data_IF_717078687718
#
_entry.id   IF_717078687718
#
_cell.length_a   1.000
_cell.length_b   1.000
_cell.length_c   1.000
_cell.angle_alpha   90.00
_cell.angle_beta   90.00
_cell.angle_gamma   90.00
#
_symmetry.space_group_name_H-M   'P 1'
#
loop_
_entity.id
_entity.type
_entity.pdbx_description
1 polymer ?
#
# COMPACT_ATOMS: atom_id res chain seq x y z
N UNK A 1 -6.60 -27.69 29.42
CA UNK A 1 -6.21 -26.03 29.80
C UNK A 1 -6.69 -25.08 29.18
N UNK A 2 -7.26 -23.99 28.94
CA UNK A 2 -7.55 -22.69 28.42
C UNK A 2 -6.46 -22.13 28.33
N UNK A 3 -5.17 -21.65 27.71
CA UNK A 3 -4.43 -20.73 27.44
C UNK A 3 -5.11 -19.54 27.70
N UNK A 4 -5.65 -18.76 28.51
CA UNK A 4 -5.79 -17.31 28.49
C UNK A 4 -4.56 -16.57 28.08
N UNK A 5 -4.65 -16.38 26.94
CA UNK A 5 -3.88 -15.18 26.12
C UNK A 5 -3.51 -14.46 26.97
N UNK A 6 -3.15 -13.57 27.56
CA UNK A 6 -3.00 -12.12 28.26
C UNK A 6 -3.66 -11.26 26.73
N UNK A 7 -4.06 -10.10 27.41
CA UNK A 7 -4.32 -9.40 25.78
C UNK A 7 -3.00 -8.89 25.20
N UNK A 8 -2.46 -8.50 24.07
CA UNK A 8 -1.77 -8.38 23.49
C UNK A 8 -1.90 -6.74 23.60
N UNK A 9 -0.35 -6.64 23.95
CA UNK A 9 0.11 -5.20 24.08
C UNK A 9 0.05 -4.04 22.91
N UNK A 10 0.16 -4.79 21.92
CA UNK A 10 0.51 -4.54 20.33
C UNK A 10 -0.61 -4.03 19.73
N UNK A 11 -0.73 -2.71 19.10
CA UNK A 11 -1.62 -2.79 18.12
C UNK A 11 -1.80 -3.69 17.40
N UNK A 12 -2.88 -4.56 16.59
CA UNK A 12 -3.03 -5.38 15.28
C UNK A 12 -3.69 -4.44 13.92
N UNK A 13 -2.99 -4.92 12.74
CA UNK A 13 -2.82 -4.25 12.26
C UNK A 13 -3.79 -5.44 10.61
N UNK A 14 -5.07 -5.37 10.84
CA UNK A 14 -5.59 -5.90 9.77
C UNK A 14 -5.63 -5.92 8.24
N UNK A 15 -5.09 -6.42 7.31
CA UNK A 15 -4.70 -6.39 5.55
C UNK A 15 -5.00 -7.31 4.87
N UNK A 16 -5.07 -6.51 3.95
CA UNK A 16 -4.45 -7.67 2.45
C UNK A 16 -3.30 -7.39 2.10
N UNK A 17 -2.81 -7.83 1.27
CA UNK A 17 -1.44 -8.14 1.08
C UNK A 17 -1.14 -7.27 0.08
N UNK A 18 -2.18 -7.29 -0.95
CA UNK A 18 -1.91 -6.77 -2.62
C UNK A 18 -2.65 -5.28 -2.80
N UNK A 19 -3.49 -4.63 -1.14
CA UNK A 19 -4.22 -3.83 -0.96
C UNK A 19 -3.61 -2.68 -0.91
N UNK A 20 -3.58 -1.77 -1.61
CA UNK A 20 -2.86 -0.56 -1.76
C UNK A 20 -2.75 0.47 -0.68
N UNK A 21 -4.03 0.53 0.33
CA UNK A 21 -4.62 1.66 1.31
C UNK A 21 -3.78 0.17 2.76
N UNK A 22 -3.53 -0.58 2.38
CA UNK A 22 -3.26 -1.70 3.59
C UNK A 22 -1.64 -1.18 3.49
N UNK A 23 -0.94 -1.29 2.28
CA UNK A 23 0.38 -0.54 2.00
C UNK A 23 0.58 0.56 2.44
N UNK A 24 -0.50 1.72 2.70
CA UNK A 24 -0.38 2.99 3.57
C UNK A 24 -0.26 2.80 4.94
N UNK A 25 -1.15 2.04 5.37
CA UNK A 25 -1.26 2.15 7.17
C UNK A 25 0.11 1.35 6.98
N UNK A 26 0.58 0.35 7.01
CA UNK A 26 1.89 -0.41 6.84
C UNK A 26 2.83 0.82 6.87
N UNK A 27 3.15 1.39 6.13
CA UNK A 27 4.19 2.25 5.67
C UNK A 27 4.51 3.04 6.66
N UNK A 28 3.65 3.55 7.62
CA UNK A 28 4.01 4.26 8.80
C UNK A 28 4.39 3.74 9.81
N UNK A 29 3.86 2.07 10.30
CA UNK A 29 4.46 1.51 10.84
C UNK A 29 6.08 1.04 11.11
N UNK A 30 6.03 1.11 9.94
CA UNK A 30 7.60 0.59 8.94
C UNK A 30 8.68 1.83 8.92
N UNK A 31 8.11 3.07 9.31
CA UNK A 31 8.70 4.55 9.30
C UNK A 31 9.21 4.52 10.53
N UNK A 32 8.32 4.06 11.59
CA UNK A 32 8.53 4.67 12.86
C UNK A 32 8.51 3.70 13.61
N UNK A 33 9.41 2.36 13.05
CA UNK A 33 9.73 1.22 13.58
C UNK A 33 8.60 0.74 14.78
N UNK A 34 7.32 0.87 14.96
CA UNK A 34 6.40 0.99 15.61
C UNK A 34 6.00 -0.86 15.54
N UNK A 35 6.33 -1.95 16.91
CA UNK A 35 5.89 -3.02 16.57
C UNK A 35 4.86 -3.65 16.97
N UNK A 36 3.81 -3.90 15.85
CA UNK A 36 2.79 -4.33 15.86
C UNK A 36 2.49 -5.98 15.33
N UNK A 37 1.35 -6.10 15.71
CA UNK A 37 0.64 -7.75 14.89
C UNK A 37 0.44 -7.35 13.52
N UNK A 38 0.72 -7.88 12.57
CA UNK A 38 0.38 -7.93 11.11
C UNK A 38 -0.75 -9.11 10.98
N UNK A 39 -1.97 -8.60 10.82
CA UNK A 39 -3.04 -9.98 10.44
C UNK A 39 -3.43 -10.30 8.95
N UNK A 40 -3.06 -11.12 8.54
CA UNK A 40 -3.78 -11.12 7.14
C UNK A 40 -4.88 -11.60 6.97
N UNK A 41 -6.10 -10.99 6.25
CA UNK A 41 -7.25 -11.59 6.57
C UNK A 41 -7.54 -12.52 4.99
N UNK A 42 -8.35 -13.25 5.25
CA UNK A 42 -9.01 -13.98 3.78
C UNK A 42 -9.82 -13.54 3.22
N UNK A 43 -9.57 -13.30 2.10
CA UNK A 43 -10.18 -12.26 1.19
C UNK A 43 -11.73 -12.73 0.79
N UNK A 44 -11.77 -13.68 1.28
CA UNK A 44 -13.52 -14.32 1.28
C UNK A 44 -14.15 -13.97 2.51
N UNK A 45 -13.06 -13.24 3.83
CA UNK A 45 -13.42 -13.56 5.23
C UNK A 45 -14.80 -12.08 4.90
N UNK A 46 -15.62 -11.77 5.20
CA UNK A 46 -16.72 -11.02 5.45
C UNK A 46 -16.44 -10.56 7.01
N UNK A 47 -17.16 -11.86 7.64
CA UNK A 47 -17.24 -11.65 9.33
C UNK A 47 -16.77 -10.76 10.07
N UNK A 48 -15.24 -11.03 9.82
CA UNK A 48 -14.37 -10.46 10.81
C UNK A 48 -14.03 -8.85 10.35
N UNK A 49 -13.69 -8.20 9.40
CA UNK A 49 -13.82 -7.06 9.28
C UNK A 49 -15.27 -6.28 9.79
N UNK A 50 -16.54 -7.15 9.21
CA UNK A 50 -18.09 -6.66 9.54
C UNK A 50 -17.69 -6.30 11.09
N UNK A 51 -17.43 -7.31 11.79
CA UNK A 51 -17.44 -7.59 13.30
C UNK A 51 -16.54 -6.08 13.97
N UNK A 52 -15.44 -5.98 12.84
CA UNK A 52 -14.41 -5.20 13.80
C UNK A 52 -15.29 -3.83 13.70
N UNK A 53 -15.53 -3.55 12.53
CA UNK A 53 -15.91 -1.72 11.61
C UNK A 53 -17.32 -1.38 10.88
N UNK A 54 -18.19 -2.79 11.17
CA UNK A 54 -19.54 -2.78 10.71
C UNK A 54 -19.41 -3.02 8.75
N UNK A 55 -18.08 -3.10 8.27
CA UNK A 55 -18.27 -3.78 6.88
C UNK A 55 -17.03 -4.10 6.39
N UNK A 56 -16.96 -4.65 5.35
CA UNK A 56 -15.94 -5.27 4.78
C UNK A 56 -15.18 -4.92 4.13
N UNK A 57 -14.34 -4.07 4.89
CA UNK A 57 -13.08 -3.23 4.23
C UNK A 57 -11.81 -3.68 5.12
N UNK A 58 -10.49 -3.13 4.31
CA UNK A 58 -9.06 -3.38 5.23
C UNK A 58 -8.41 -1.98 4.54
N UNK A 59 -7.56 -1.32 5.17
CA UNK A 59 -6.95 -1.51 6.39
C UNK A 59 -8.00 -1.50 7.78
N UNK A 60 -7.82 -2.41 8.90
CA UNK A 60 -8.08 -1.69 9.71
C UNK A 60 -7.55 -1.92 11.17
N UNK A 61 -6.87 -1.17 11.87
CA UNK A 61 -6.52 -0.71 12.76
C UNK A 61 -7.35 -0.86 14.45
N UNK A 62 -6.83 -2.07 15.42
CA UNK A 62 -7.18 -2.10 16.65
C UNK A 62 -6.06 -1.99 17.82
N UNK A 63 -6.32 -0.89 18.25
CA UNK A 63 -5.44 -0.50 19.25
C UNK A 63 -5.40 -1.50 20.72
N UNK A 64 -4.27 -1.37 21.67
CA UNK A 64 -4.30 -2.35 22.73
C UNK A 64 -5.73 -1.69 22.92
N UNK A 65 -6.04 -2.63 23.89
CA UNK A 65 -7.52 -1.82 25.06
C UNK A 65 -8.49 -1.24 24.06
N UNK A 66 -8.31 -0.92 23.12
CA UNK A 66 -8.82 0.42 21.92
C UNK A 66 -10.20 -0.55 21.51
N UNK A 67 -11.08 0.32 20.26
CA UNK A 67 -11.95 0.18 19.65
C UNK A 67 -11.28 0.13 17.65
N UNK A 68 -11.23 -0.82 17.31
CA UNK A 68 -10.98 -0.89 16.04
C UNK A 68 -11.48 -0.32 14.86
N UNK A 69 -11.14 0.58 13.97
CA UNK A 69 -11.19 1.23 13.37
C UNK A 69 -10.51 0.69 12.18
N UNK A 70 -11.35 1.99 11.34
CA UNK A 70 -10.73 1.53 9.35
C UNK A 70 -10.04 3.22 8.53
N UNK A 71 -9.72 3.20 7.41
CA UNK A 71 -9.53 4.37 6.87
C UNK A 71 -8.44 4.36 6.87
N UNK A 72 -7.36 4.21 6.04
CA UNK A 72 -5.97 4.18 5.54
C UNK A 72 -5.20 5.12 6.31
N UNK A 73 -5.78 6.30 5.87
CA UNK A 73 -5.32 7.99 6.11
C UNK A 73 -5.44 8.48 7.66
N UNK A 74 -6.77 8.16 8.36
CA UNK A 74 -7.08 7.92 9.47
C UNK A 74 -6.18 7.08 10.28
N UNK A 75 -5.37 6.05 9.82
CA UNK A 75 -4.52 4.87 10.88
C UNK A 75 -3.70 5.38 10.95
N UNK A 76 -2.56 6.00 9.43
CA UNK A 76 -1.68 6.78 9.38
C UNK A 76 -1.65 8.10 10.25
N UNK A 77 -2.56 8.88 10.10
CA UNK A 77 -2.85 10.04 11.28
C UNK A 77 -2.49 9.60 12.85
N UNK A 78 -3.04 8.46 12.66
CA UNK A 78 -3.23 7.92 14.68
C UNK A 78 -2.05 7.66 14.61
N UNK A 79 -1.32 6.74 14.15
CA UNK A 79 0.25 5.90 14.16
C UNK A 79 1.23 7.10 14.26
N UNK A 80 1.30 7.90 13.71
CA UNK A 80 2.19 8.79 13.60
C UNK A 80 2.37 10.14 14.87
N UNK A 81 0.74 10.14 15.42
CA UNK A 81 0.30 10.82 16.26
C UNK A 81 0.46 10.06 17.60
N UNK A 82 0.73 8.85 17.92
CA UNK A 82 0.37 8.13 19.47
C UNK A 82 1.93 7.11 19.50
N UNK A 83 2.47 6.79 18.26
CA UNK A 83 3.08 5.63 18.45
C UNK A 83 4.80 5.96 17.64
N UNK A 84 5.37 5.21 18.23
CA UNK A 84 7.43 5.62 17.83
C UNK A 84 7.70 7.09 17.98
N UNK A 85 7.24 7.76 18.69
CA UNK A 85 7.74 8.79 19.36
C UNK A 85 7.03 10.14 18.53
N UNK A 86 7.98 11.04 18.49
CA UNK A 86 7.74 12.49 17.83
C UNK A 86 6.57 12.25 16.22
N UNK A 87 5.62 12.68 15.85
CA UNK A 87 5.35 12.78 13.92
C UNK A 87 6.77 13.01 13.10
N UNK A 88 6.51 12.14 12.21
CA UNK A 88 7.42 12.22 11.24
C UNK A 88 7.01 13.10 9.95
N UNK A 89 5.60 12.74 9.78
CA UNK A 89 4.79 12.99 8.30
C UNK A 89 4.33 14.36 8.35
N UNK A 90 4.65 15.21 7.57
CA UNK A 90 4.30 16.98 7.49
C UNK A 90 2.79 16.48 7.11
N UNK A 91 2.34 17.88 6.70
CA UNK A 91 0.84 18.30 6.29
C UNK A 91 0.78 17.40 4.66
N UNK A 92 -0.41 17.11 4.06
CA UNK A 92 -0.25 16.69 2.75
C UNK A 92 -0.35 17.90 2.16
N UNK A 93 0.43 17.89 0.84
CA UNK A 93 0.59 19.07 0.04
C UNK A 93 -0.53 19.30 -0.68
N UNK A 94 -1.24 18.80 -1.01
CA UNK A 94 -2.84 18.66 -1.38
C UNK A 94 -2.32 18.48 -3.28
N UNK A 95 -1.69 18.26 -3.96
CA UNK A 95 -1.16 18.27 -4.94
C UNK A 95 -2.60 18.11 -5.72
N UNK A 96 -3.27 18.45 -6.52
CA UNK A 96 -4.22 17.71 -7.45
C UNK A 96 -3.70 17.60 -9.14
N UNK A 97 -2.69 17.74 -9.31
CA UNK A 97 -1.81 17.20 -10.34
C UNK A 97 -1.88 15.75 -10.30
N UNK A 98 -1.01 15.28 -8.70
CA UNK A 98 -0.81 13.70 -8.73
C UNK A 98 -2.16 13.35 -8.07
N UNK A 99 -3.02 14.14 -7.76
CA UNK A 99 -4.61 13.18 -7.52
C UNK A 99 -5.26 13.01 -8.86
N UNK A 100 -4.75 13.74 -10.02
CA UNK A 100 -5.39 13.60 -11.09
C UNK A 100 -4.45 12.65 -12.19
N UNK A 101 -3.29 12.41 -11.75
CA UNK A 101 -2.06 11.43 -12.25
C UNK A 101 -2.78 9.87 -11.65
N UNK A 102 -2.96 9.57 -10.50
CA UNK A 102 -3.45 8.45 -9.67
C UNK A 102 -4.68 8.22 -10.39
N UNK A 103 -5.67 8.86 -10.96
CA UNK A 103 -7.21 8.90 -11.23
C UNK A 103 -6.26 8.26 -13.10
N UNK A 104 -5.92 9.12 -13.54
CA UNK A 104 -5.84 8.94 -15.19
C UNK A 104 -5.39 7.49 -15.17
N UNK A 105 -4.03 6.81 -14.56
CA UNK A 105 -3.59 5.63 -14.17
C UNK A 105 -4.09 4.74 -13.61
N UNK A 106 -5.25 4.77 -13.06
CA UNK A 106 -5.57 3.78 -12.37
C UNK A 106 -6.18 2.94 -13.41
N UNK A 107 -7.12 2.60 -14.72
CA UNK A 107 -7.31 1.98 -15.26
C UNK A 107 -6.70 0.68 -15.73
N UNK A 108 -5.60 1.43 -16.55
CA UNK A 108 -4.26 0.32 -16.92
C UNK A 108 -3.60 -0.17 -16.21
N UNK A 109 -3.27 0.34 -14.55
CA UNK A 109 -2.55 -0.28 -13.69
C UNK A 109 -3.60 -1.57 -12.72
N UNK A 110 -5.27 -1.57 -12.73
CA UNK A 110 -6.08 -1.90 -12.37
C UNK A 110 -5.72 -3.36 -13.35
N UNK A 111 -6.07 -3.02 -14.65
CA UNK A 111 -6.38 -4.43 -15.55
C UNK A 111 -4.89 -5.16 -15.87
N UNK A 112 -3.59 -4.60 -15.33
CA UNK A 112 -2.26 -5.42 -15.08
C UNK A 112 -2.62 -5.97 -13.68
N UNK A 113 -2.96 -5.51 -13.08
CA UNK A 113 -2.42 -6.20 -11.68
C UNK A 113 -3.31 -7.16 -10.92
N UNK A 114 -4.67 -7.13 -11.41
CA UNK A 114 -5.95 -7.80 -10.94
C UNK A 114 -5.27 -9.20 -11.02
N UNK A 115 -5.46 -9.63 -12.72
CA UNK A 115 -5.34 -10.81 -12.64
C UNK A 115 -4.12 -11.63 -12.22
N UNK A 116 -3.16 -10.83 -12.18
CA UNK A 116 -1.86 -10.60 -11.37
C UNK A 116 -1.75 -11.35 -9.92
N UNK A 117 -2.22 -10.36 -9.48
CA UNK A 117 -2.99 -11.14 -7.62
C UNK A 117 -3.78 -11.98 -7.55
N UNK A 118 -4.50 -12.41 -8.50
CA UNK A 118 -5.16 -13.23 -8.36
C UNK A 118 -4.56 -14.56 -8.23
N UNK A 119 -3.46 -14.80 -9.74
CA UNK A 119 -2.28 -15.49 -9.91
C UNK A 119 -1.25 -15.73 -8.77
N UNK A 120 -0.88 -14.71 -7.87
CA UNK A 120 0.00 -14.14 -6.64
C UNK A 120 -0.35 -15.22 -5.35
N UNK A 121 0.89 -15.96 -4.83
CA UNK A 121 0.95 -16.40 -3.67
C UNK A 121 0.53 -15.47 -2.21
N UNK A 122 -0.16 -14.62 -2.27
CA UNK A 122 -0.38 -13.89 -1.15
C UNK A 122 -1.58 -14.49 0.01
N UNK A 123 -0.80 -14.06 0.84
CA UNK A 123 -1.46 -14.65 2.11
C UNK A 123 -3.35 -14.89 1.96
N UNK A 124 -4.10 -13.47 1.81
CA UNK A 124 -5.52 -13.36 1.32
C UNK A 124 -5.98 -14.57 0.70
N UNK A 125 -5.52 -15.19 -0.07
CA UNK A 125 -5.47 -16.20 -1.29
C UNK A 125 -5.05 -17.53 -1.20
N UNK A 126 -4.91 -17.95 0.40
CA UNK A 126 -3.88 -18.96 0.34
C UNK A 126 -5.18 -20.18 0.25
N UNK A 127 -6.72 -19.61 0.63
CA UNK A 127 -7.54 -20.66 0.39
C UNK A 127 -8.36 -20.14 -1.22
N UNK A 128 -8.67 -21.58 -1.52
CA UNK A 128 -9.51 -21.62 -3.25
C UNK A 128 -10.40 -20.80 -3.06
N UNK A 129 -11.13 -20.75 -1.73
CA UNK A 129 -12.54 -19.90 -2.12
C UNK A 129 -11.97 -18.21 -1.46
N UNK A 130 -11.03 -18.21 -1.45
CA UNK A 130 -10.69 -16.50 -0.81
C UNK A 130 -10.16 -15.94 -3.04
N UNK A 131 -9.61 -17.04 -3.79
CA UNK A 131 -9.43 -16.75 -4.85
C UNK A 131 -10.37 -16.41 -5.65
N UNK A 132 -10.89 -17.42 -5.75
CA UNK A 132 -12.66 -17.60 -6.31
C UNK A 132 -12.93 -16.31 -6.10
N UNK A 133 -13.58 -16.02 -4.40
CA UNK A 133 -14.40 -15.18 -4.60
C UNK A 133 -13.83 -13.50 -5.24
N UNK A 134 -12.44 -13.21 -5.09
CA UNK A 134 -11.50 -11.98 -5.47
C UNK A 134 -11.35 -12.13 -7.03
N UNK A 135 -11.96 -13.53 -7.66
CA UNK A 135 -11.81 -13.89 -9.11
C UNK A 135 -13.51 -13.05 -9.67
N UNK A 136 -14.44 -13.51 -8.97
CA UNK A 136 -15.97 -13.34 -9.26
C UNK A 136 -15.68 -11.80 -9.36
N UNK A 137 -15.81 -11.46 -8.07
CA UNK A 137 -15.68 -9.77 -7.96
C UNK A 137 -15.36 -8.65 -8.62
N UNK A 138 -13.69 -9.20 -9.13
CA UNK A 138 -12.98 -8.44 -10.29
C UNK A 138 -12.99 -8.53 -11.42
N UNK A 139 -13.80 -9.55 -11.84
CA UNK A 139 -14.01 -9.73 -13.40
C UNK A 139 -15.39 -9.35 -13.80
N UNK A 140 -16.35 -8.67 -12.72
CA UNK A 140 -17.35 -8.02 -12.62
C UNK A 140 -16.99 -6.30 -12.72
N UNK A 141 -15.86 -6.01 -12.48
CA UNK A 141 -15.63 -4.59 -12.29
C UNK A 141 -14.63 -4.21 -13.71
N UNK A 142 -13.92 -5.20 -14.54
CA UNK A 142 -13.00 -4.95 -15.35
C UNK A 142 -13.22 -5.96 -16.54
N UNK A 143 -13.77 -6.60 -16.63
CA UNK A 143 -14.22 -7.81 -17.88
C UNK A 143 -13.19 -9.10 -17.25
N UNK A 144 -13.35 -10.19 -17.97
CA UNK A 144 -12.57 -11.25 -17.85
C UNK A 144 -11.07 -10.91 -17.44
N UNK A 145 -10.47 -11.88 -16.81
CA UNK A 145 -9.00 -11.49 -16.66
C UNK A 145 -7.75 -11.84 -17.59
N UNK A 146 -8.78 -13.30 -18.39
CA UNK A 146 -8.04 -13.76 -19.65
C UNK A 146 -7.83 -12.34 -20.77
N UNK A 147 -8.96 -11.41 -20.97
CA UNK A 147 -8.89 -10.70 -21.70
C UNK A 147 -7.38 -9.44 -21.10
N UNK A 148 -7.80 -8.85 -20.31
CA UNK A 148 -6.53 -8.19 -19.57
C UNK A 148 -5.43 -8.79 -19.54
N UNK A 149 -5.43 -10.09 -20.08
CA UNK A 149 -4.02 -10.81 -20.06
C UNK A 149 -3.68 -10.21 -21.04
N UNK A 150 -5.01 -10.77 -22.34
CA UNK A 150 -4.62 -10.85 -23.77
C UNK A 150 -3.96 -9.13 -23.98
N UNK A 151 -4.04 -8.33 -23.60
CA UNK A 151 -3.84 -6.76 -23.83
C UNK A 151 -2.81 -6.53 -23.03
N UNK A 152 -2.12 -7.50 -22.33
CA UNK A 152 -0.44 -7.11 -21.52
C UNK A 152 0.33 -6.02 -22.48
N UNK A 153 0.83 -6.15 -23.71
CA UNK A 153 1.60 -5.18 -24.14
C UNK A 153 1.34 -3.87 -24.03
N UNK A 154 -0.32 -3.66 -24.42
CA UNK A 154 -0.93 -2.31 -24.80
C UNK A 154 -1.05 -1.67 -23.51
N UNK A 155 -1.18 -2.70 -22.12
CA UNK A 155 -1.56 -1.93 -20.49
C UNK A 155 -0.05 -1.39 -20.61
N UNK A 156 0.96 -2.14 -20.71
CA UNK A 156 2.01 -1.94 -20.31
C UNK A 156 2.71 -0.47 -20.93
N UNK A 157 2.66 -0.34 -22.08
CA UNK A 157 2.83 0.92 -22.96
C UNK A 157 2.26 2.14 -22.67
N UNK A 158 1.14 1.87 -22.31
CA UNK A 158 -0.10 2.83 -21.58
C UNK A 158 0.64 2.97 -20.03
N UNK A 159 0.73 2.24 -19.15
CA UNK A 159 1.27 2.15 -18.07
C UNK A 159 2.92 3.19 -17.87
N UNK A 160 3.65 2.77 -19.05
CA UNK A 160 4.88 3.71 -19.36
C UNK A 160 4.62 4.68 -19.58
N UNK A 161 3.87 4.99 -20.17
CA UNK A 161 3.71 6.80 -20.59
C UNK A 161 2.93 7.47 -19.42
N UNK A 162 1.99 6.63 -18.52
CA UNK A 162 1.87 7.49 -17.26
C UNK A 162 3.09 7.30 -16.27
N UNK A 163 4.00 6.83 -15.95
CA UNK A 163 5.39 6.80 -15.49
C UNK A 163 6.16 7.98 -15.91
N UNK A 164 6.41 8.10 -17.17
CA UNK A 164 7.22 9.20 -17.63
C UNK A 164 6.47 10.78 -17.13
N UNK A 165 5.23 10.33 -17.52
CA UNK A 165 4.42 11.78 -16.64
C UNK A 165 4.43 12.08 -15.57
N UNK A 166 4.48 10.81 -14.79
CA UNK A 166 4.87 11.16 -13.16
C UNK A 166 6.29 11.64 -12.73
N UNK A 167 7.23 11.17 -13.35
CA UNK A 167 8.43 11.37 -13.18
C UNK A 167 8.70 13.00 -13.76
N UNK A 168 8.04 13.47 -14.61
CA UNK A 168 7.81 15.38 -14.68
C UNK A 168 7.03 16.06 -13.50
N UNK A 169 6.60 15.21 -12.34
CA UNK A 169 5.52 15.50 -11.36
C UNK A 169 6.40 15.59 -10.33
N UNK A 170 7.18 15.22 -10.35
CA UNK A 170 8.89 15.32 -8.88
C UNK A 170 9.68 15.95 -8.87
N UNK A 171 9.57 17.30 -9.46
CA UNK A 171 9.98 18.42 -9.25
C UNK A 171 9.77 19.01 -8.22
N UNK A 172 10.53 19.38 -7.06
CA UNK A 172 10.76 19.99 -6.41
C UNK A 172 11.50 21.11 -5.76
N UNK A 173 11.34 22.26 -5.85
CA UNK A 173 12.34 23.68 -5.13
C UNK A 173 12.84 22.99 -3.65
N UNK A 174 12.75 21.86 -3.39
CA UNK A 174 13.47 21.58 -2.23
C UNK A 174 13.60 20.12 -2.29
N UNK A 175 13.70 19.80 -3.36
CA UNK A 175 13.99 18.08 -3.40
C UNK A 175 15.27 17.68 -2.95
N UNK A 176 15.71 16.59 -2.59
CA UNK A 176 16.88 15.95 -2.61
C UNK A 176 17.64 15.64 -3.52
N UNK A 177 17.07 15.54 -4.91
CA UNK A 177 17.42 15.60 -6.09
C UNK A 177 18.22 17.02 -6.62
N UNK A 178 17.85 17.93 -6.13
CA UNK A 178 18.03 19.17 -6.70
C UNK A 178 19.45 19.77 -5.52
N UNK A 179 19.53 18.71 -4.49
CA UNK A 179 20.52 19.23 -3.39
C UNK A 179 21.61 17.81 -3.75
N UNK A 180 21.38 16.50 -4.52
CA UNK A 180 22.32 15.70 -4.77
C UNK A 180 22.71 15.72 -6.26
N UNK A 181 22.08 16.65 -7.21
CA UNK A 181 22.95 17.04 -8.65
C UNK A 181 23.78 18.74 -8.28
N UNK A 182 23.32 18.93 -7.10
CA UNK A 182 24.26 20.29 -6.92
C UNK A 182 25.51 19.74 -5.84
N UNK A 183 24.86 18.89 -4.79
CA UNK A 183 26.52 18.11 -4.33
C UNK A 183 26.89 17.40 -5.62
N UNK A 184 26.64 16.95 -6.43
CA UNK A 184 27.27 15.90 -7.45
C UNK A 184 28.05 17.18 -8.73
N UNK A 185 27.85 17.90 -8.73
CA UNK A 185 27.85 18.96 -9.69
C UNK A 185 29.14 20.06 -9.06
N UNK A 186 29.04 20.53 -7.46
CA UNK A 186 30.03 21.32 -6.55
C UNK A 186 31.00 20.68 -5.97
N UNK A 187 30.84 18.83 -5.86
CA UNK A 187 32.00 18.16 -5.55
C UNK A 187 32.43 17.34 -6.44
N UNK A 188 33.70 17.29 -6.78
CA UNK A 188 34.67 16.80 -7.75
C UNK A 188 34.83 15.71 -7.28
N UNK A 189 33.75 14.88 -6.84
CA UNK A 189 34.32 13.41 -5.43
C UNK A 189 33.36 12.57 -5.92
N UNK A 190 34.29 11.36 -6.78
CA UNK A 190 33.52 9.97 -6.74
C UNK A 190 33.18 9.20 -5.84
N UNK A 191 31.80 9.82 -5.72
CA UNK A 191 31.12 9.33 -4.55
C UNK A 191 30.21 7.27 -5.27
N UNK A 192 29.81 7.92 -6.31
CA UNK A 192 29.02 6.43 -6.80
C UNK A 192 30.43 5.27 -6.85
N UNK A 193 31.57 5.43 -6.82
CA UNK A 193 32.83 4.29 -7.70
C UNK A 193 33.05 3.66 -5.92
N UNK A 194 32.69 4.23 -5.11
CA UNK A 194 33.15 3.97 -3.57
C UNK A 194 31.91 3.59 -3.19
N UNK A 195 30.35 3.30 -3.89
CA UNK A 195 29.28 2.64 -3.10
C UNK A 195 29.21 1.60 -3.76
N UNK A 196 29.61 1.30 -5.26
CA UNK A 196 29.24 0.30 -5.99
C UNK A 196 30.34 -0.97 -6.03
N UNK A 197 31.34 -1.22 -4.99
CA UNK A 197 31.61 -2.58 -4.39
C UNK A 197 30.94 -2.90 -3.65
N UNK A 198 29.88 -3.97 -3.84
CA UNK A 198 30.20 -5.27 -3.08
C UNK A 198 30.16 -6.59 -4.38
#
# INVERSE_FOLDING_TARGET
MATTDAPSTLPKLYVYDHCPYCVRARAIFGLKKVPHELVFLASHDEATPIGLVGVKQAPILLPPGGKAFAESMDIVRFVDANYGGSAVLQESADREDIKQWIKDSGDAMYRLFLPRFHAAHLPEFALKESREYFRAKKEQAIGPFSEALARTPELVAEANAHLERLAELFHSNRSLREFMDYMAEAADVPLFDSMAKY
#
